data_IF_117387276859
#
_entry.id   IF_117387276859
#
_cell.length_a   1.000
_cell.length_b   1.000
_cell.length_c   1.000
_cell.angle_alpha   90.00
_cell.angle_beta   90.00
_cell.angle_gamma   90.00
#
_symmetry.space_group_name_H-M   'P 1'
#
loop_
_entity.id
_entity.type
_entity.pdbx_description
1 polymer ?
#
# COMPACT_ATOMS: atom_id res chain seq x y z
N UNK A 1 -12.59 -34.67 71.75
CA UNK A 1 -13.49 -35.63 71.44
C UNK A 1 -14.51 -34.63 70.21
N UNK A 2 -14.72 -34.36 68.94
CA UNK A 2 -14.12 -35.27 68.06
C UNK A 2 -14.26 -34.15 66.97
N UNK A 3 -12.90 -33.91 66.36
CA UNK A 3 -12.92 -34.27 64.80
C UNK A 3 -13.68 -33.01 64.09
N UNK A 4 -12.55 -31.89 62.76
CA UNK A 4 -12.83 -31.48 61.94
C UNK A 4 -12.19 -33.19 60.78
N UNK A 5 -13.02 -33.02 59.34
CA UNK A 5 -12.82 -32.27 58.30
C UNK A 5 -13.85 -31.91 57.43
N UNK A 6 -13.64 -30.86 56.07
CA UNK A 6 -12.96 -30.96 55.20
C UNK A 6 -13.32 -29.97 54.30
N UNK A 7 -12.55 -29.24 53.50
CA UNK A 7 -12.14 -28.39 52.30
C UNK A 7 -13.27 -29.39 51.36
N UNK A 8 -13.41 -28.74 50.21
CA UNK A 8 -13.27 -28.40 49.12
C UNK A 8 -14.36 -28.06 48.24
N UNK A 9 -14.76 -26.87 47.41
CA UNK A 9 -14.60 -27.12 45.58
C UNK A 9 -14.75 -25.52 44.90
N UNK A 10 -14.03 -25.21 44.24
CA UNK A 10 -13.58 -23.74 43.68
C UNK A 10 -14.72 -23.28 42.84
N UNK A 11 -15.11 -22.17 42.58
CA UNK A 11 -16.28 -21.48 41.84
C UNK A 11 -15.21 -20.96 40.94
N UNK A 12 -14.90 -21.15 40.09
CA UNK A 12 -14.10 -20.34 39.04
C UNK A 12 -14.56 -18.83 38.46
N UNK A 13 -14.36 -17.55 38.79
CA UNK A 13 -14.69 -16.45 37.78
C UNK A 13 -14.26 -15.43 38.69
N UNK A 14 -13.64 -14.53 37.99
CA UNK A 14 -13.47 -14.07 36.46
C UNK A 14 -12.25 -13.23 36.76
N UNK A 15 -10.84 -13.31 35.86
CA UNK A 15 -10.05 -12.53 35.06
C UNK A 15 -10.42 -11.43 34.70
N UNK A 16 -10.51 -10.10 35.07
CA UNK A 16 -10.63 -8.80 35.07
C UNK A 16 -9.29 -8.59 34.16
N UNK A 17 -9.39 -8.45 32.93
CA UNK A 17 -8.22 -8.76 31.87
C UNK A 17 -8.78 -8.06 30.58
N UNK A 18 -9.58 -6.86 30.40
CA UNK A 18 -9.51 -6.12 29.05
C UNK A 18 -8.70 -5.80 28.38
N UNK A 19 -8.36 -7.43 27.70
CA UNK A 19 -6.89 -7.11 26.63
C UNK A 19 -7.84 -6.17 25.48
N UNK A 20 -7.45 -5.35 25.69
CA UNK A 20 -7.62 -3.84 24.39
C UNK A 20 -7.69 -4.69 23.13
N UNK A 21 -8.25 -5.24 22.32
CA UNK A 21 -8.07 -6.01 21.08
C UNK A 21 -7.24 -4.74 20.25
N UNK A 22 -6.09 -4.77 19.89
CA UNK A 22 -6.01 -3.42 18.72
C UNK A 22 -6.44 -4.46 17.37
N UNK A 23 -7.85 -4.00 17.66
CA UNK A 23 -8.57 -4.14 15.83
C UNK A 23 -8.07 -3.26 15.44
N UNK A 24 -6.71 -3.85 15.02
CA UNK A 24 -6.15 -2.73 13.47
C UNK A 24 -7.12 -3.00 12.28
N UNK A 25 -7.82 -2.39 12.79
CA UNK A 25 -8.75 -1.97 10.90
C UNK A 25 -8.09 -2.08 9.55
N UNK A 26 -8.04 -3.20 9.34
CA UNK A 26 -7.81 -3.24 7.77
C UNK A 26 -8.74 -2.96 6.98
N UNK A 27 -8.68 -1.50 6.84
CA UNK A 27 -9.89 -0.56 5.85
C UNK A 27 -9.41 -1.20 4.50
N UNK A 28 -10.11 -1.96 3.96
CA UNK A 28 -10.08 -2.61 2.48
C UNK A 28 -10.39 -1.41 1.71
N UNK A 29 -9.52 -0.72 1.62
CA UNK A 29 -8.97 1.10 0.97
C UNK A 29 -8.91 0.18 -0.01
N UNK A 30 -9.78 0.99 -1.65
CA UNK A 30 -8.83 1.20 -2.52
C UNK A 30 -7.77 1.51 -2.75
N UNK A 31 -6.46 0.45 -3.30
CA UNK A 31 -5.21 0.93 -3.23
C UNK A 31 -4.71 1.92 -4.21
N UNK A 32 -4.04 3.37 -3.53
CA UNK A 32 -3.87 4.09 -3.94
C UNK A 32 -3.14 4.06 -5.67
N UNK A 33 -4.20 4.60 -6.27
CA UNK A 33 -3.29 4.09 -8.24
C UNK A 33 -3.23 5.33 -8.70
N UNK A 34 -1.82 5.14 -9.50
CA UNK A 34 -1.66 6.07 -10.81
C UNK A 34 -1.97 6.11 -12.19
N UNK A 35 -2.56 6.07 -12.85
CA UNK A 35 -2.74 6.10 -14.01
C UNK A 35 -2.00 6.53 -15.04
N UNK A 36 -2.13 5.93 -16.61
CA UNK A 36 -1.66 6.83 -17.83
C UNK A 36 -3.05 6.03 -18.91
N UNK A 37 -3.28 7.13 -19.62
CA UNK A 37 -4.73 6.88 -20.38
C UNK A 37 -4.14 8.25 -21.30
N UNK A 38 -4.37 8.17 -22.73
CA UNK A 38 -4.78 8.19 -23.58
C UNK A 38 -4.62 7.96 -24.95
N UNK A 39 -5.04 8.53 -26.21
CA UNK A 39 -4.72 8.46 -27.77
C UNK A 39 -3.78 8.76 -28.42
N UNK A 40 -2.91 10.44 -27.48
CA UNK A 40 -2.37 10.76 -28.79
C UNK A 40 -0.81 11.04 -27.18
N UNK A 41 0.19 11.19 -28.22
CA UNK A 41 1.23 11.78 -27.17
C UNK A 41 1.29 12.91 -25.93
N UNK A 42 0.07 13.73 -26.74
CA UNK A 42 -0.01 15.07 -26.02
C UNK A 42 -0.58 14.55 -24.69
N UNK A 43 -1.22 13.24 -24.39
CA UNK A 43 -1.92 12.95 -23.56
C UNK A 43 -1.55 12.16 -22.76
N UNK A 44 -0.16 11.65 -22.79
CA UNK A 44 0.95 10.83 -22.15
C UNK A 44 1.05 11.56 -20.43
N UNK A 45 0.66 11.11 -19.88
CA UNK A 45 1.34 11.30 -17.98
C UNK A 45 0.94 10.53 -17.46
N UNK A 46 1.48 10.47 -16.42
CA UNK A 46 1.31 9.66 -15.03
C UNK A 46 -0.15 10.91 -14.51
N UNK A 47 -1.36 10.03 -13.62
CA UNK A 47 -2.04 11.05 -13.30
C UNK A 47 -2.82 9.56 -12.07
N UNK A 48 -2.99 10.70 -10.53
CA UNK A 48 -2.45 11.84 -10.76
C UNK A 48 -0.38 12.31 -10.82
N UNK A 49 0.04 12.69 -11.19
CA UNK A 49 1.18 13.28 -11.26
C UNK A 49 2.09 13.23 -10.18
N UNK A 50 1.35 13.91 -8.95
CA UNK A 50 2.15 13.53 -7.74
C UNK A 50 0.58 12.82 -6.92
N UNK A 51 1.39 12.18 -6.16
CA UNK A 51 0.38 11.22 -5.13
C UNK A 51 1.37 11.02 -4.06
N UNK A 52 0.68 11.54 -2.84
CA UNK A 52 0.23 11.86 -1.51
C UNK A 52 0.12 10.16 -0.60
N UNK A 53 0.69 9.72 0.02
CA UNK A 53 0.44 8.37 0.76
C UNK A 53 1.25 8.65 2.28
N UNK A 54 0.47 7.52 3.35
CA UNK A 54 1.16 7.32 4.40
C UNK A 54 2.06 5.81 4.28
N UNK A 55 2.76 5.96 4.79
CA UNK A 55 3.92 4.86 5.45
C UNK A 55 3.36 3.42 5.34
N UNK A 56 3.79 1.98 4.56
CA UNK A 56 3.18 1.09 4.15
C UNK A 56 1.62 0.85 2.99
N UNK A 57 1.70 2.12 2.20
CA UNK A 57 0.96 1.80 1.27
C UNK A 57 1.56 1.38 0.36
N UNK A 58 1.06 0.79 -0.81
CA UNK A 58 1.16 0.08 -1.71
C UNK A 58 0.31 0.88 -2.65
N UNK A 59 0.90 1.80 -3.79
CA UNK A 59 0.77 1.65 -4.54
C UNK A 59 0.52 1.13 -6.12
N UNK A 60 -0.28 1.33 -6.61
CA UNK A 60 -1.16 0.56 -8.25
C UNK A 60 -0.85 1.51 -9.04
N UNK A 61 0.26 1.38 -10.13
CA UNK A 61 -0.01 1.90 -11.58
C UNK A 61 -0.55 0.85 -12.54
N UNK A 62 -1.24 1.64 -13.59
CA UNK A 62 -2.12 1.10 -14.35
C UNK A 62 -2.05 1.40 -15.64
N UNK A 63 -1.95 1.12 -17.11
CA UNK A 63 -2.53 2.05 -17.89
C UNK A 63 -2.33 1.00 -18.84
N UNK A 64 -3.71 1.60 -19.59
CA UNK A 64 -4.35 0.86 -20.95
C UNK A 64 -4.53 2.16 -22.10
N UNK A 65 -3.04 1.98 -23.06
CA UNK A 65 -3.29 3.06 -23.64
C UNK A 65 -2.74 2.46 -25.46
N UNK A 66 -2.41 3.52 -26.09
CA UNK A 66 -2.35 3.40 -27.40
C UNK A 66 -0.96 2.67 -27.98
N UNK A 67 -0.06 3.13 -26.65
CA UNK A 67 1.24 3.51 -26.57
C UNK A 67 2.20 2.26 -25.42
N UNK A 68 3.33 1.81 -25.67
CA UNK A 68 3.77 1.24 -24.71
C UNK A 68 4.30 2.35 -23.78
N UNK A 69 4.21 1.78 -22.49
CA UNK A 69 4.39 3.32 -21.06
C UNK A 69 5.31 1.81 -20.07
N UNK A 70 6.18 2.75 -19.24
CA UNK A 70 6.23 1.84 -18.06
C UNK A 70 6.65 2.76 -16.65
N UNK A 71 6.71 2.56 -15.65
CA UNK A 71 7.07 3.05 -14.31
C UNK A 71 8.94 2.72 -13.96
N UNK A 72 9.52 3.75 -13.86
CA UNK A 72 10.87 3.65 -13.22
C UNK A 72 11.39 4.31 -12.36
N UNK A 73 11.86 3.54 -11.10
CA UNK A 73 12.48 4.64 -10.22
C UNK A 73 14.04 4.17 -10.29
N UNK A 74 14.35 4.98 -10.74
CA UNK A 74 16.27 4.76 -10.85
C UNK A 74 16.98 4.97 -9.41
N UNK A 75 16.56 5.42 -8.78
CA UNK A 75 16.53 5.75 -7.16
C UNK A 75 16.40 4.73 -6.49
N UNK A 76 15.42 3.96 -6.66
CA UNK A 76 15.03 2.66 -5.57
C UNK A 76 15.22 1.41 -6.34
N UNK A 77 16.03 1.61 -7.53
CA UNK A 77 16.51 0.17 -8.89
C UNK A 77 15.00 -0.59 -9.31
N UNK A 78 13.71 -0.30 -8.75
CA UNK A 78 12.48 -0.77 -9.22
C UNK A 78 12.03 -0.25 -10.67
N UNK A 79 11.48 -0.95 -11.22
CA UNK A 79 10.71 -1.19 -12.41
C UNK A 79 9.83 -1.74 -13.53
N UNK A 80 8.94 -1.33 -13.67
CA UNK A 80 7.57 -2.03 -14.77
C UNK A 80 7.92 -2.66 -15.94
N UNK A 81 7.68 -3.59 -16.21
CA UNK A 81 7.54 -4.18 -17.79
C UNK A 81 7.29 -2.87 -18.73
N UNK A 82 7.74 -2.94 -20.36
CA UNK A 82 6.87 -2.15 -20.72
C UNK A 82 5.78 -2.59 -21.74
N UNK A 83 4.66 -2.04 -21.85
CA UNK A 83 4.14 -2.28 -22.87
C UNK A 83 2.60 -1.69 -22.70
N UNK A 84 2.11 -1.80 -23.81
CA UNK A 84 0.45 -0.69 -24.09
C UNK A 84 -0.62 -0.93 -22.66
N UNK A 85 -0.49 -2.26 -22.27
CA UNK A 85 -1.63 -2.26 -21.23
C UNK A 85 -0.87 -3.02 -20.04
N UNK A 86 -0.70 -2.40 -19.23
CA UNK A 86 -0.22 -3.40 -17.53
C UNK A 86 -0.23 -2.65 -16.32
N UNK A 87 -0.52 -3.54 -15.42
CA UNK A 87 -0.12 -3.00 -14.28
C UNK A 87 1.33 -3.05 -13.40
N UNK A 88 1.72 -2.31 -12.62
CA UNK A 88 2.49 -2.57 -11.59
C UNK A 88 2.21 -1.75 -10.06
N UNK A 89 2.89 -3.06 -9.29
CA UNK A 89 2.49 -2.64 -7.65
C UNK A 89 3.47 -2.62 -7.18
N UNK A 90 3.99 -1.55 -5.89
CA UNK A 90 5.25 -0.73 -4.73
C UNK A 90 4.66 -0.39 -4.13
N UNK A 91 5.61 -1.29 -2.73
CA UNK A 91 4.93 -1.08 -1.37
C UNK A 91 6.50 0.23 -1.10
N UNK A 92 5.51 1.43 0.05
CA UNK A 92 6.28 2.48 0.26
C UNK A 92 6.62 2.08 1.91
N UNK A 93 7.79 1.45 2.80
CA UNK A 93 7.51 1.77 3.78
C UNK A 93 8.20 2.49 4.71
N UNK A 94 9.03 3.16 3.78
CA UNK A 94 9.69 4.73 4.12
C UNK A 94 9.23 5.52 3.87
N UNK A 95 9.11 6.81 4.93
CA UNK A 95 8.79 8.51 4.39
C UNK A 95 9.79 8.99 3.20
N UNK A 96 9.54 9.79 3.07
CA UNK A 96 10.35 10.14 1.50
C UNK A 96 9.70 10.62 0.40
N UNK A 97 10.56 11.18 -0.51
CA UNK A 97 10.13 11.59 -2.13
C UNK A 97 10.41 10.42 -3.17
N UNK A 98 9.65 9.69 -3.30
CA UNK A 98 10.05 9.03 -5.07
C UNK A 98 9.31 9.65 -6.34
N UNK A 99 10.69 9.15 -7.11
CA UNK A 99 10.48 10.11 -8.18
C UNK A 99 10.37 9.31 -9.08
N UNK A 100 9.63 8.83 -10.36
CA UNK A 100 9.71 7.76 -11.33
C UNK A 100 9.36 8.43 -12.59
N UNK A 101 10.05 7.62 -14.08
CA UNK A 101 9.69 8.41 -15.48
C UNK A 101 8.91 7.30 -16.01
N UNK A 102 8.43 7.46 -17.05
CA UNK A 102 8.22 6.93 -17.85
C UNK A 102 9.67 7.29 -19.09
N UNK A 103 10.21 5.74 -19.22
CA UNK A 103 11.09 5.68 -20.43
C UNK A 103 11.13 6.00 -21.92
N UNK A 104 9.70 5.75 -21.73
CA UNK A 104 9.21 5.45 -23.09
C UNK A 104 8.71 7.22 -23.81
N UNK A 105 8.13 7.63 -22.96
CA UNK A 105 8.01 9.47 -23.60
C UNK A 105 8.58 10.45 -22.59
N UNK A 106 9.61 10.00 -21.62
CA UNK A 106 10.40 11.11 -20.99
C UNK A 106 8.68 11.89 -20.07
N UNK A 107 7.95 11.48 -19.78
CA UNK A 107 7.23 12.32 -18.72
C UNK A 107 7.57 11.77 -17.10
N UNK A 108 7.07 12.67 -16.25
CA UNK A 108 7.69 12.36 -14.66
C UNK A 108 6.55 12.45 -13.44
N UNK A 109 6.83 11.32 -12.68
CA UNK A 109 5.05 11.37 -11.86
C UNK A 109 6.82 10.90 -10.20
N UNK A 110 6.01 12.02 -9.69
CA UNK A 110 6.51 11.32 -7.55
C UNK A 110 5.56 10.92 -7.02
N UNK A 111 5.68 10.06 -6.25
CA UNK A 111 5.19 9.81 -4.98
C UNK A 111 5.58 10.33 -3.86
N UNK A 112 4.51 10.70 -2.76
CA UNK A 112 5.37 11.45 -1.68
C UNK A 112 4.68 10.67 -0.48
N UNK A 113 5.86 10.08 0.58
CA UNK A 113 4.94 9.28 1.74
C UNK A 113 5.53 9.65 3.15
N UNK A 114 4.16 10.07 3.77
CA UNK A 114 4.35 10.78 4.86
C UNK A 114 4.58 9.83 6.03
#
# INVERSE_FOLDING_TARGET
>A
MHSFPAKVTVTLLAVLGVSCALFAASSIGVAPTVGIKGTSPADYRFKPRVLEVGKGATVNWRWDSNAPHNVTFSKLGEHSVTKAAASFKLKFNKAGTYRYVCTVHDFSGKVVVG
#
